data_IF_853343674956
#
_entry.id   IF_853343674956
#
_cell.length_a   1.000
_cell.length_b   1.000
_cell.length_c   1.000
_cell.angle_alpha   90.00
_cell.angle_beta   90.00
_cell.angle_gamma   90.00
#
_symmetry.space_group_name_H-M   'P 1'
#
loop_
_entity.id
_entity.type
_entity.pdbx_description
1 polymer ?
#
# COMPACT_ATOMS: atom_id res chain seq x y z
N UNK A 1 -18.94 2.41 42.40
CA UNK A 1 -19.41 3.68 41.45
C UNK A 1 -18.48 3.85 40.36
N UNK A 2 -18.73 3.07 39.03
CA UNK A 2 -17.76 2.97 38.04
C UNK A 2 -17.76 4.75 37.42
N UNK A 3 -16.85 4.62 36.97
CA UNK A 3 -16.16 5.49 36.07
C UNK A 3 -16.06 5.21 34.79
N UNK A 4 -16.74 5.38 33.31
CA UNK A 4 -16.78 4.88 32.44
C UNK A 4 -15.92 6.32 31.91
N UNK A 5 -14.79 5.70 31.05
CA UNK A 5 -13.72 6.49 30.98
C UNK A 5 -14.25 6.10 29.22
N UNK A 6 -14.91 6.55 28.49
CA UNK A 6 -15.17 6.57 26.96
C UNK A 6 -13.90 7.08 26.27
N UNK A 7 -12.94 6.43 25.81
CA UNK A 7 -11.97 6.43 25.15
C UNK A 7 -12.55 6.24 23.51
N UNK A 8 -12.74 7.20 23.11
CA UNK A 8 -13.60 7.61 21.64
C UNK A 8 -12.57 7.53 21.00
N UNK A 9 -11.93 6.19 20.34
CA UNK A 9 -11.33 6.35 19.36
C UNK A 9 -11.59 6.36 17.99
N UNK A 10 -11.32 7.11 17.14
CA UNK A 10 -12.17 7.37 15.95
C UNK A 10 -11.76 5.71 15.19
N UNK A 11 -12.91 5.44 14.83
CA UNK A 11 -12.97 4.24 14.70
C UNK A 11 -12.88 4.04 13.21
N UNK A 12 -11.78 3.64 12.32
CA UNK A 12 -11.40 3.64 10.94
C UNK A 12 -11.68 1.77 10.75
N UNK A 13 -12.27 1.91 9.50
CA UNK A 13 -12.62 0.60 8.68
C UNK A 13 -12.18 0.56 7.47
N UNK A 14 -11.06 -0.64 6.99
CA UNK A 14 -10.70 -0.92 5.21
C UNK A 14 -11.65 -1.98 4.99
N UNK A 15 -11.98 -1.66 3.99
CA UNK A 15 -12.86 -2.68 2.98
C UNK A 15 -11.93 -3.19 2.40
N UNK A 16 -11.57 -4.44 2.30
CA UNK A 16 -10.24 -5.14 1.13
C UNK A 16 -10.47 -6.67 0.87
N UNK A 17 -9.98 -6.61 -0.21
CA UNK A 17 -9.35 -8.13 -0.66
C UNK A 17 -8.04 -8.26 -0.55
N UNK A 18 -7.48 -9.27 0.59
CA UNK A 18 -6.59 -9.39 0.63
C UNK A 18 -5.22 -9.28 -0.45
N UNK A 19 -5.44 -10.22 -1.71
CA UNK A 19 -4.57 -10.10 -2.88
C UNK A 19 -4.37 -8.92 -3.77
N UNK A 20 -5.86 -7.71 -3.27
CA UNK A 20 -5.23 -6.81 -3.95
C UNK A 20 -4.52 -5.71 -4.03
N UNK A 21 -3.67 -5.85 -4.95
CA UNK A 21 -2.78 -4.40 -4.53
C UNK A 21 -2.78 -3.45 -3.94
N UNK A 22 -3.47 -2.91 -4.63
CA UNK A 22 -4.63 -1.37 -4.00
C UNK A 22 -5.39 -1.62 -2.44
N UNK A 23 -5.16 -2.45 -2.17
CA UNK A 23 -5.96 -2.45 -1.03
C UNK A 23 -4.29 -3.16 0.48
N UNK A 24 -3.79 -3.74 -0.19
CA UNK A 24 -2.41 -4.11 0.15
C UNK A 24 -1.70 -2.65 0.40
N UNK A 25 -1.32 -1.85 -0.84
CA UNK A 25 -1.24 -0.08 -0.54
C UNK A 25 -1.58 0.50 0.42
N UNK A 26 -2.86 0.55 0.66
CA UNK A 26 -3.43 1.15 1.87
C UNK A 26 -3.31 0.21 2.92
N UNK A 27 -3.24 -0.52 3.71
CA UNK A 27 -2.64 -1.20 4.73
C UNK A 27 -1.07 -1.00 5.00
N UNK A 28 -0.02 -1.11 4.35
CA UNK A 28 0.94 -0.54 4.18
C UNK A 28 1.04 0.98 4.29
N UNK A 29 0.03 1.83 4.31
CA UNK A 29 0.28 3.18 4.30
C UNK A 29 -0.40 2.98 5.92
N UNK A 30 -1.62 2.60 6.36
CA UNK A 30 -1.79 2.38 7.56
C UNK A 30 -0.99 2.40 8.80
N UNK A 31 -0.60 1.43 8.01
CA UNK A 31 0.47 0.54 9.02
C UNK A 31 1.77 1.59 9.49
N UNK A 32 2.16 1.84 8.27
CA UNK A 32 3.39 2.98 8.60
C UNK A 32 3.32 4.28 9.22
N UNK A 33 1.89 4.56 9.11
CA UNK A 33 1.50 5.80 10.05
C UNK A 33 0.91 5.62 11.70
N UNK A 34 1.10 3.97 12.36
CA UNK A 34 0.43 3.36 13.34
C UNK A 34 -0.46 3.16 13.66
N UNK A 35 -1.61 3.85 12.54
CA UNK A 35 -2.74 3.83 12.35
C UNK A 35 -3.30 2.46 12.99
N UNK A 36 -4.61 2.20 13.70
CA UNK A 36 -5.20 0.96 14.38
C UNK A 36 -6.63 0.86 13.29
N UNK A 37 -6.52 -0.14 13.23
CA UNK A 37 -8.03 -0.26 11.78
C UNK A 37 -9.03 -1.29 11.96
N UNK A 38 -10.18 -1.98 12.23
CA UNK A 38 -10.79 -2.70 11.45
C UNK A 38 -10.48 -3.20 10.10
N UNK A 39 -10.18 -4.88 9.52
CA UNK A 39 -10.02 -4.75 8.22
C UNK A 39 -11.83 -5.88 8.10
N UNK A 40 -12.38 -5.28 6.74
CA UNK A 40 -13.27 -6.44 6.45
C UNK A 40 -12.88 -7.03 5.14
N UNK A 41 -12.93 -8.53 5.32
CA UNK A 41 -12.56 -8.98 3.94
C UNK A 41 -13.82 -9.19 2.44
N UNK A 42 -13.73 -8.05 1.43
CA UNK A 42 -14.91 -8.53 0.34
C UNK A 42 -14.74 -9.11 -0.41
N UNK A 43 -16.06 -10.08 -0.96
CA UNK A 43 -15.78 -11.01 -2.06
C UNK A 43 -15.94 -10.07 -3.58
N UNK A 44 -15.13 -10.74 -4.74
CA UNK A 44 -15.21 -10.30 -6.04
C UNK A 44 -16.37 -10.45 -6.51
N UNK A 45 -17.49 -11.76 -6.03
CA UNK A 45 -18.66 -12.14 -6.69
C UNK A 45 -19.75 -11.25 -5.66
N UNK A 46 -20.09 -11.76 -4.52
CA UNK A 46 -20.63 -11.49 -3.71
C UNK A 46 -20.64 -9.82 -2.74
N UNK A 47 -20.62 -8.77 -3.94
CA UNK A 47 -19.93 -7.60 -2.93
C UNK A 47 -21.21 -7.38 -1.52
N UNK A 48 -20.51 -6.57 -0.50
CA UNK A 48 -21.09 -6.01 0.56
C UNK A 48 -22.02 -5.19 0.36
N UNK A 49 -23.24 -5.42 1.55
CA UNK A 49 -24.33 -4.29 1.26
C UNK A 49 -23.70 -2.51 1.39
N UNK A 50 -22.74 -2.93 2.20
CA UNK A 50 -21.32 -1.97 3.04
C UNK A 50 -20.71 -1.40 1.67
N UNK A 51 -19.75 -2.30 0.94
CA UNK A 51 -19.22 -1.85 0.09
C UNK A 51 -20.11 -1.34 -0.99
N UNK A 52 -20.84 -1.66 -1.99
CA UNK A 52 -22.04 -1.04 -2.32
C UNK A 52 -22.78 0.27 -1.82
N UNK A 53 -23.29 0.29 -0.68
CA UNK A 53 -23.18 1.84 -0.14
C UNK A 53 -22.05 2.62 0.12
N UNK A 54 -20.93 2.26 0.08
CA UNK A 54 -19.83 2.98 0.48
C UNK A 54 -19.19 3.52 -0.70
N UNK A 55 -19.08 2.56 -1.98
CA UNK A 55 -18.54 2.98 -3.13
C UNK A 55 -19.55 2.70 -4.46
N UNK A 56 -20.77 3.12 -4.15
CA UNK A 56 -21.91 3.17 -5.29
C UNK A 56 -21.78 3.11 -7.07
N UNK A 57 -20.79 3.93 -6.99
CA UNK A 57 -20.25 4.56 -8.36
C UNK A 57 -19.27 2.95 -9.15
N UNK A 58 -18.47 2.96 -8.44
CA UNK A 58 -17.00 1.68 -8.90
C UNK A 58 -17.48 0.58 -8.42
N UNK A 59 -17.88 0.33 -6.92
CA UNK A 59 -18.23 -0.95 -6.15
C UNK A 59 -16.95 -1.65 -6.01
N UNK A 60 -15.80 -1.06 -5.72
CA UNK A 60 -14.16 -1.78 -5.52
C UNK A 60 -13.61 -1.13 -4.43
N UNK A 61 -12.94 -2.23 -4.19
CA UNK A 61 -12.08 -1.94 -2.87
C UNK A 61 -10.67 -1.12 -3.35
N UNK A 62 -9.61 -0.70 -2.77
CA UNK A 62 -9.97 -0.41 -1.07
C UNK A 62 -11.15 0.97 -0.93
N UNK A 63 -12.09 0.25 -0.02
CA UNK A 63 -12.67 1.52 0.50
C UNK A 63 -12.37 1.89 2.43
N UNK A 64 -11.55 3.07 2.64
CA UNK A 64 -11.75 3.04 4.02
C UNK A 64 -12.81 4.09 4.51
N UNK A 65 -13.10 4.02 5.35
CA UNK A 65 -14.62 4.40 6.01
C UNK A 65 -13.48 4.90 7.23
N UNK A 66 -13.92 6.23 7.87
CA UNK A 66 -13.85 6.89 8.99
C UNK A 66 -14.86 8.00 9.58
N UNK A 67 -15.58 7.58 10.59
CA UNK A 67 -16.48 8.15 10.83
C UNK A 67 -17.53 7.72 10.14
N UNK A 68 -17.94 6.89 9.70
CA UNK A 68 -18.88 6.41 8.33
C UNK A 68 -19.10 7.57 7.17
N UNK A 69 -18.16 7.82 6.91
CA UNK A 69 -17.29 8.68 6.14
C UNK A 69 -16.68 7.70 5.05
N UNK A 70 -17.09 7.52 4.09
CA UNK A 70 -16.21 6.60 2.98
C UNK A 70 -15.53 7.29 1.72
N UNK A 71 -13.86 6.57 1.64
CA UNK A 71 -13.10 7.33 0.73
C UNK A 71 -12.41 6.10 0.11
N UNK A 72 -12.89 6.58 -1.00
CA UNK A 72 -12.37 5.71 -2.55
C UNK A 72 -11.15 5.72 -2.88
N UNK A 73 -10.46 4.81 -3.46
CA UNK A 73 -9.55 4.98 -4.43
C UNK A 73 -8.30 4.88 -3.79
N UNK A 74 -7.60 3.99 -3.99
CA UNK A 74 -6.46 3.59 -2.93
C UNK A 74 -4.94 5.06 -3.18
N UNK A 75 -5.10 5.71 -3.73
CA UNK A 75 -4.19 6.77 -3.86
C UNK A 75 -4.81 8.27 -3.03
N UNK A 76 -6.00 8.12 -3.05
CA UNK A 76 -6.40 8.74 -2.40
C UNK A 76 -6.57 8.80 -0.42
N UNK A 77 -6.27 7.65 -0.16
CA UNK A 77 -6.47 6.65 0.95
C UNK A 77 -4.99 7.33 1.45
N UNK A 78 -4.07 6.95 0.89
CA UNK A 78 -2.51 7.07 0.89
C UNK A 78 -2.45 9.06 1.00
N UNK A 79 -2.72 9.25 0.32
CA UNK A 79 -2.96 10.70 0.15
C UNK A 79 -3.78 11.29 1.59
N UNK A 80 -4.64 10.89 2.25
CA UNK A 80 -5.98 11.68 3.31
C UNK A 80 -5.04 11.74 4.63
N UNK A 81 -3.69 10.52 4.76
CA UNK A 81 -2.95 10.73 5.78
C UNK A 81 -1.96 12.11 5.59
N UNK A 82 -1.74 12.64 4.58
CA UNK A 82 -0.93 13.52 4.41
C UNK A 82 -1.23 15.18 3.47
N UNK A 83 -1.74 15.89 3.91
CA UNK A 83 -1.86 17.82 3.22
C UNK A 83 -0.73 17.93 2.73
N UNK A 84 -1.15 17.39 0.81
CA UNK A 84 -0.04 17.86 0.38
C UNK A 84 -0.86 18.44 -1.05
N UNK A 85 -0.12 19.79 -1.28
CA UNK A 85 -0.05 20.79 -1.97
C UNK A 85 0.57 20.04 -3.67
N UNK A 86 -0.02 19.63 -4.25
CA UNK A 86 0.51 19.70 -6.43
C UNK A 86 1.65 18.86 -6.41
N UNK A 87 1.52 17.39 -6.61
CA UNK A 87 2.12 17.90 -8.70
C UNK A 87 1.62 15.97 -9.02
N UNK A 88 0.77 15.69 -10.07
CA UNK A 88 0.31 14.45 -10.54
C UNK A 88 1.22 14.09 -11.47
N UNK A 89 1.08 12.73 -11.75
CA UNK A 89 1.30 12.09 -13.25
C UNK A 89 2.13 12.42 -14.23
N UNK A 90 3.44 11.83 -13.70
CA UNK A 90 4.25 11.21 -14.91
C UNK A 90 5.42 10.02 -14.85
N UNK A 91 5.73 10.01 -13.18
CA UNK A 91 6.82 8.81 -12.57
C UNK A 91 6.46 7.49 -12.86
N UNK A 92 5.35 6.94 -13.27
CA UNK A 92 4.88 5.85 -12.95
C UNK A 92 5.10 5.13 -14.71
N UNK A 93 5.28 5.50 -15.44
CA UNK A 93 6.46 4.66 -16.87
C UNK A 93 7.49 5.27 -17.17
N UNK A 94 7.84 6.08 -16.80
CA UNK A 94 9.45 6.47 -17.01
C UNK A 94 10.64 6.21 -15.88
N UNK A 95 10.95 4.91 -16.41
CA UNK A 95 11.96 4.17 -16.27
C UNK A 95 12.54 3.99 -14.94
N UNK A 96 12.43 2.32 -14.06
CA UNK A 96 12.64 1.70 -12.99
C UNK A 96 14.10 1.81 -13.00
N UNK A 97 14.89 1.21 -13.82
CA UNK A 97 16.34 1.06 -13.37
C UNK A 97 17.44 2.95 -13.32
N UNK A 98 16.67 3.49 -14.25
CA UNK A 98 17.78 5.04 -14.53
C UNK A 98 17.08 6.19 -13.24
N UNK A 99 15.92 6.07 -13.12
CA UNK A 99 15.23 6.71 -12.24
C UNK A 99 15.72 5.99 -10.59
N UNK A 100 16.13 4.65 -10.54
CA UNK A 100 16.33 4.37 -9.38
C UNK A 100 18.08 4.78 -9.42
N UNK A 101 19.10 4.65 -9.93
CA UNK A 101 20.02 4.83 -10.33
C UNK A 101 20.31 6.65 -10.23
N UNK A 102 19.02 7.42 -10.32
CA UNK A 102 19.48 9.03 -10.28
C UNK A 102 18.88 9.87 -9.33
N UNK A 103 17.56 8.78 -8.51
CA UNK A 103 17.60 8.64 -7.32
C UNK A 103 18.18 8.71 -5.98
N UNK A 104 18.79 7.87 -6.25
CA UNK A 104 20.38 7.03 -5.82
C UNK A 104 21.62 7.99 -5.96
N UNK A 105 22.01 9.15 -7.23
CA UNK A 105 23.05 9.28 -7.39
C UNK A 105 23.19 10.06 -6.31
N UNK A 106 24.17 9.52 -5.53
CA UNK A 106 24.97 10.38 -4.28
C UNK A 106 24.78 9.75 -2.56
N UNK A 107 24.17 8.69 -2.53
CA UNK A 107 23.91 8.19 -0.55
C UNK A 107 23.40 6.63 -0.82
N UNK A 108 24.12 6.26 0.37
CA UNK A 108 23.60 5.19 0.60
C UNK A 108 21.94 4.86 1.15
N UNK A 109 21.22 5.44 0.76
CA UNK A 109 19.61 5.58 0.19
C UNK A 109 19.26 3.88 0.65
N UNK A 110 18.44 4.15 1.40
CA UNK A 110 17.76 2.35 1.52
C UNK A 110 16.33 2.40 0.70
N UNK A 111 15.51 3.64 0.47
CA UNK A 111 14.18 3.82 -0.23
C UNK A 111 14.23 4.38 -1.78
N UNK A 112 13.59 4.52 -2.25
CA UNK A 112 13.18 5.70 -3.34
C UNK A 112 12.77 6.83 -2.51
N UNK A 113 12.82 7.21 -1.38
CA UNK A 113 12.72 8.13 -0.53
C UNK A 113 14.01 8.67 0.42
N UNK A 114 14.88 8.17 0.16
CA UNK A 114 16.19 8.04 1.22
C UNK A 114 16.11 7.00 1.57
N UNK A 115 16.41 7.54 3.49
CA UNK A 115 16.03 7.03 4.51
C UNK A 115 14.68 6.85 5.07
N UNK A 116 14.00 7.27 4.56
CA UNK A 116 12.32 7.11 4.67
C UNK A 116 12.11 6.56 3.55
N UNK A 117 10.56 5.68 3.86
CA UNK A 117 9.89 5.12 3.08
C UNK A 117 8.96 6.43 2.13
N UNK A 118 8.88 6.83 1.43
CA UNK A 118 8.09 7.25 0.07
C UNK A 118 6.42 6.91 -0.89
N UNK A 119 5.98 7.69 -1.48
CA UNK A 119 4.80 7.28 -2.10
C UNK A 119 5.21 5.79 -2.78
N UNK A 120 6.40 6.46 -3.68
CA UNK A 120 6.92 5.26 -4.44
C UNK A 120 6.82 4.08 -4.51
N UNK A 121 8.20 4.08 -3.03
CA UNK A 121 8.09 2.61 -2.18
C UNK A 121 6.88 1.71 -1.57
N UNK A 122 5.78 2.80 -1.15
CA UNK A 122 4.53 1.66 -1.39
C UNK A 122 3.77 1.34 -2.33
N UNK A 123 3.73 2.09 -3.16
CA UNK A 123 3.20 1.80 -4.38
C UNK A 123 3.98 0.30 -5.07
N UNK A 124 5.30 0.45 -5.37
CA UNK A 124 6.25 -0.45 -5.48
C UNK A 124 6.10 -1.64 -5.05
N UNK A 125 6.01 -1.69 -3.74
CA UNK A 125 5.88 -2.84 -2.39
C UNK A 125 4.60 -3.21 -2.68
N UNK A 126 3.81 -2.82 -2.70
CA UNK A 126 2.24 -2.74 -2.81
C UNK A 126 1.89 -4.26 -3.92
N UNK A 127 3.21 -4.00 -4.98
CA UNK A 127 3.15 -4.97 -6.20
C UNK A 127 3.86 -6.12 -6.01
N UNK A 128 4.89 -6.47 -5.17
CA UNK A 128 6.15 -7.12 -5.19
C UNK A 128 5.35 -8.47 -4.45
N UNK A 129 4.19 -8.85 -4.21
CA UNK A 129 3.65 -10.07 -4.09
C UNK A 129 2.98 -10.53 -5.26
N UNK A 130 2.48 -9.85 -6.42
CA UNK A 130 1.78 -9.75 -8.12
C UNK A 130 2.94 -10.57 -8.38
N UNK A 131 4.43 -10.08 -8.42
CA UNK A 131 5.42 -9.97 -9.25
C UNK A 131 5.87 -11.39 -8.77
N UNK A 132 5.92 -11.56 -7.71
CA UNK A 132 6.55 -13.27 -6.93
C UNK A 132 5.61 -14.00 -7.37
N UNK A 133 4.17 -14.10 -7.73
CA UNK A 133 3.05 -15.32 -7.98
C UNK A 133 3.31 -15.18 -9.44
N UNK A 134 3.83 -14.27 -10.60
CA UNK A 134 3.87 -13.90 -12.16
C UNK A 134 5.07 -14.71 -11.81
N UNK A 135 6.28 -14.69 -11.21
CA UNK A 135 7.50 -15.86 -11.38
C UNK A 135 7.18 -16.77 -11.11
N UNK A 136 6.33 -17.31 -10.04
CA UNK A 136 5.77 -18.51 -10.41
C UNK A 136 4.91 -19.31 -11.15
N UNK A 137 4.19 -18.47 -11.78
CA UNK A 137 3.25 -18.80 -12.63
C UNK A 137 3.58 -18.82 -13.90
N UNK A 138 4.71 -18.03 -13.84
CA UNK A 138 5.32 -17.84 -15.93
C UNK A 138 6.73 -18.69 -16.33
N UNK A 139 7.42 -18.77 -14.81
CA UNK A 139 8.87 -19.30 -14.71
C UNK A 139 9.85 -18.04 -15.01
N UNK A 140 9.69 -17.01 -15.06
CA UNK A 140 10.24 -15.80 -15.33
C UNK A 140 10.41 -14.92 -14.37
N UNK A 141 11.94 -14.90 -14.12
CA UNK A 141 12.14 -13.96 -12.90
C UNK A 141 12.07 -12.76 -13.31
N UNK A 142 11.32 -11.84 -12.52
CA UNK A 142 10.94 -10.22 -12.98
C UNK A 142 11.28 -9.37 -11.53
N UNK A 143 11.82 -10.05 -10.72
CA UNK A 143 12.91 -8.93 -9.62
C UNK A 143 14.00 -10.22 -9.69
N UNK A 144 15.33 -9.70 -11.13
CA UNK A 144 16.50 -10.71 -11.04
C UNK A 144 17.93 -9.88 -10.24
N UNK A 145 18.34 -11.06 -9.28
CA UNK A 145 19.61 -10.49 -8.40
C UNK A 145 20.78 -9.80 -9.39
N UNK A 146 20.72 -10.73 -9.91
CA UNK A 146 22.28 -10.51 -11.26
C UNK A 146 21.99 -9.35 -11.94
N UNK A 147 20.81 -8.91 -12.61
CA UNK A 147 20.57 -7.74 -13.72
C UNK A 147 19.97 -6.42 -12.87
N UNK A 148 19.65 -6.79 -11.71
CA UNK A 148 18.53 -5.63 -10.67
C UNK A 148 19.26 -5.43 -9.07
N UNK A 149 20.48 -5.87 -8.66
CA UNK A 149 20.85 -6.05 -7.45
C UNK A 149 20.07 -5.39 -6.72
N UNK A 150 20.71 -3.68 -6.97
CA UNK A 150 19.73 -2.42 -6.12
C UNK A 150 18.28 -2.85 -5.65
N UNK A 151 17.43 -2.90 -6.92
CA UNK A 151 16.09 -3.50 -6.48
C UNK A 151 15.35 -4.57 -5.94
N UNK A 152 16.56 -5.86 -6.04
CA UNK A 152 16.07 -6.79 -5.21
C UNK A 152 16.54 -6.65 -4.14
N UNK A 153 17.81 -5.87 -3.83
CA UNK A 153 18.44 -5.47 -1.85
C UNK A 153 16.89 -4.47 -1.89
N UNK A 154 16.91 -3.20 -2.16
CA UNK A 154 15.46 -2.55 -1.79
C UNK A 154 14.16 -3.46 -1.48
N UNK A 155 13.55 -4.53 -2.28
CA UNK A 155 12.45 -5.40 -2.25
C UNK A 155 12.58 -6.12 -0.50
N UNK A 156 13.66 -6.95 -0.37
CA UNK A 156 13.85 -7.40 0.74
C UNK A 156 14.14 -6.56 1.89
N UNK A 157 14.42 -4.91 2.03
CA UNK A 157 14.53 -4.53 3.18
C UNK A 157 13.47 -3.75 3.36
N UNK A 158 11.99 -3.51 2.20
CA UNK A 158 10.78 -3.04 2.50
C UNK A 158 9.91 -3.95 2.72
N UNK A 159 10.30 -5.27 2.38
CA UNK A 159 9.35 -6.33 3.16
C UNK A 159 9.50 -6.61 4.80
N UNK A 160 11.13 -6.30 4.95
CA UNK A 160 11.68 -6.88 6.16
C UNK A 160 10.68 -5.13 7.34
N UNK A 161 10.02 -4.49 6.45
CA UNK A 161 9.72 -3.45 7.65
C UNK A 161 8.57 -3.84 8.79
N UNK A 162 8.52 -3.36 9.32
CA UNK A 162 7.12 -4.02 10.31
C UNK A 162 5.23 -3.74 10.35
N UNK A 163 5.26 -2.80 9.80
CA UNK A 163 4.58 -2.58 8.86
C UNK A 163 4.08 -2.98 7.55
N UNK A 164 4.79 -3.86 6.79
CA UNK A 164 4.86 -4.38 5.58
C UNK A 164 4.81 -5.81 5.83
N UNK A 165 5.57 -6.40 6.97
CA UNK A 165 5.28 -7.74 7.64
C UNK A 165 4.27 -8.25 7.28
N UNK A 166 3.68 -9.27 6.86
CA UNK A 166 2.48 -10.07 7.19
C UNK A 166 1.39 -9.21 6.18
N UNK A 167 1.47 -8.12 5.38
CA UNK A 167 0.59 -7.45 4.72
C UNK A 167 0.93 -8.22 2.88
N UNK A 168 1.92 -8.25 2.65
CA UNK A 168 2.39 -9.44 1.73
C UNK A 168 2.73 -10.77 1.65
N UNK A 169 1.73 -11.22 1.36
CA UNK A 169 2.29 -12.80 1.09
C UNK A 169 3.61 -13.24 0.47
N UNK A 170 3.99 -14.22 0.87
CA UNK A 170 5.54 -14.96 0.32
C UNK A 170 4.72 -15.98 -0.48
#
# INVERSE_FOLDING_TARGET
>A
MAREGASGGEALTLLGLWASPFVIRARIALNLKGLTYGYTEESLYDKSELLVKSNPVHKKVPVLIHDGKPVCESQNIVQRGRRQRGKRIAVLETLEEQAFKECCKGQQAAFFGGDSVNLVDVVLGSLLGWLQATEAICGVKVIDTTRMPLLAAWAERFRAIDGVKGVITR
#
